data_IF_348342480581
#
_entry.id   IF_348342480581
#
_cell.length_a   1.000
_cell.length_b   1.000
_cell.length_c   1.000
_cell.angle_alpha   90.00
_cell.angle_beta   90.00
_cell.angle_gamma   90.00
#
_symmetry.space_group_name_H-M   'P 1'
#
loop_
_entity.id
_entity.type
_entity.pdbx_description
1 polymer ?
#
# COMPACT_ATOMS: atom_id res chain seq x y z
N UNK A 1 -17.18 10.24 -3.85
CA UNK A 1 -16.19 11.14 -3.66
C UNK A 1 -14.62 10.85 -3.35
N UNK A 2 -13.75 11.10 -4.42
CA UNK A 2 -12.26 10.50 -4.20
C UNK A 2 -11.33 11.18 -3.32
N UNK A 3 -10.91 9.90 -2.47
CA UNK A 3 -10.10 9.88 -1.92
C UNK A 3 -8.82 10.56 -1.98
N UNK A 4 -8.96 11.89 -0.99
CA UNK A 4 -6.88 12.16 -1.56
C UNK A 4 -6.04 11.76 -0.32
N UNK A 5 -4.65 12.24 -0.81
CA UNK A 5 -3.73 12.12 0.30
C UNK A 5 -3.81 12.63 1.98
N UNK A 6 -3.94 12.63 2.53
CA UNK A 6 -4.35 13.17 3.97
C UNK A 6 -5.65 12.57 4.79
N UNK A 7 -6.38 12.23 4.02
CA UNK A 7 -7.93 11.97 4.23
C UNK A 7 -7.72 10.89 5.46
N UNK A 8 -8.86 10.81 6.03
CA UNK A 8 -8.90 9.42 6.84
C UNK A 8 -9.59 8.32 5.92
N UNK A 9 -9.20 7.14 5.72
CA UNK A 9 -9.35 6.18 5.29
C UNK A 9 -10.69 5.93 5.81
N UNK A 10 -12.11 5.69 5.00
CA UNK A 10 -13.51 5.37 5.78
C UNK A 10 -12.98 4.08 6.33
N UNK A 11 -14.15 3.77 7.21
CA UNK A 11 -14.31 2.32 8.32
C UNK A 11 -15.16 2.14 7.33
N UNK A 12 -15.11 0.49 7.36
CA UNK A 12 -16.27 -0.21 6.80
C UNK A 12 -16.05 -1.41 7.71
N UNK A 13 -17.86 -2.25 7.59
CA UNK A 13 -17.69 -3.52 8.10
C UNK A 13 -18.74 -4.29 7.09
N UNK A 14 -17.41 -5.41 6.40
CA UNK A 14 -17.64 -6.51 5.23
C UNK A 14 -17.43 -7.57 5.65
N UNK A 15 -18.17 -8.42 4.79
CA UNK A 15 -17.71 -9.83 4.63
C UNK A 15 -16.76 -10.31 3.95
N UNK A 16 -16.01 -11.50 4.48
CA UNK A 16 -14.50 -11.58 3.36
C UNK A 16 -14.25 -13.23 3.92
N UNK A 17 -13.13 -13.34 3.30
CA UNK A 17 -12.89 -14.64 3.04
C UNK A 17 -11.99 -15.36 4.56
N UNK A 18 -12.39 -14.70 5.63
CA UNK A 18 -12.26 -14.89 6.93
C UNK A 18 -13.32 -14.34 7.77
N UNK A 19 -14.58 -14.64 7.18
CA UNK A 19 -16.09 -14.04 7.80
C UNK A 19 -15.94 -12.43 8.28
N UNK A 20 -17.12 -11.92 8.63
CA UNK A 20 -17.49 -10.49 9.06
C UNK A 20 -15.79 -9.84 9.63
N UNK A 21 -15.44 -8.42 8.69
CA UNK A 21 -14.66 -7.93 9.02
C UNK A 21 -15.12 -6.38 9.18
N UNK A 22 -14.55 -5.82 10.65
CA UNK A 22 -14.79 -4.04 10.75
C UNK A 22 -12.92 -3.87 10.23
N UNK A 23 -13.05 -2.75 9.73
CA UNK A 23 -11.46 -2.60 8.87
C UNK A 23 -10.64 -1.95 9.93
N UNK A 24 -11.49 -0.77 10.82
CA UNK A 24 -9.88 -0.05 11.59
C UNK A 24 -10.22 -0.91 12.52
N UNK A 25 -11.13 -1.80 13.09
CA UNK A 25 -10.74 -2.86 14.14
C UNK A 25 -9.55 -3.61 13.49
N UNK A 26 -9.70 -4.14 12.20
CA UNK A 26 -8.60 -5.59 12.05
C UNK A 26 -7.54 -4.88 11.96
N UNK A 27 -7.00 -3.47 11.20
CA UNK A 27 -5.86 -2.78 11.03
C UNK A 27 -5.44 -2.70 11.95
N UNK A 28 -5.69 -2.30 13.47
CA UNK A 28 -5.23 -2.25 14.69
C UNK A 28 -4.16 -0.46 14.09
N UNK A 29 -2.70 -1.16 14.44
CA UNK A 29 -1.81 -0.07 14.93
C UNK A 29 -0.76 -0.36 13.74
N UNK A 30 -1.54 -1.27 12.74
CA UNK A 30 -0.05 -1.74 11.31
C UNK A 30 -0.82 -0.46 10.28
N UNK A 31 0.15 -0.07 9.08
CA UNK A 31 -0.02 -0.01 8.04
C UNK A 31 -0.78 -0.97 7.22
N UNK A 32 -1.67 -0.49 6.44
CA UNK A 32 -2.64 -1.37 5.46
C UNK A 32 -2.45 -1.48 3.87
N UNK A 33 -2.17 -2.27 3.59
CA UNK A 33 -1.86 -2.09 1.69
C UNK A 33 -4.09 -2.84 1.50
N UNK A 34 -4.42 -1.79 1.38
CA UNK A 34 -6.18 -2.12 0.85
C UNK A 34 -5.98 -2.33 -0.85
N UNK A 35 -6.40 -3.01 -1.11
CA UNK A 35 -6.38 -3.05 -2.82
C UNK A 35 -7.34 -3.59 -3.70
N UNK A 36 -7.76 -3.57 -4.63
CA UNK A 36 -9.48 -4.36 -5.17
C UNK A 36 -8.84 -5.01 -6.40
N UNK A 37 -9.30 -6.07 -7.09
CA UNK A 37 -9.48 -6.51 -7.84
C UNK A 37 -10.63 -6.70 -9.27
N UNK A 38 -10.47 -7.12 -10.34
CA UNK A 38 -11.57 -6.97 -11.11
C UNK A 38 -12.47 -7.73 -10.90
N UNK A 39 -12.19 -9.33 -10.97
CA UNK A 39 -12.88 -10.60 -10.86
C UNK A 39 -11.78 -11.81 -9.79
N UNK A 40 -12.43 -12.49 -9.22
CA UNK A 40 -12.28 -13.70 -9.08
C UNK A 40 -11.77 -15.10 -10.44
N UNK A 41 -10.63 -15.67 -9.80
CA UNK A 41 -10.35 -16.59 -10.86
C UNK A 41 -9.95 -16.19 -12.57
N UNK A 42 -9.37 -15.07 -12.72
CA UNK A 42 -8.94 -14.37 -14.09
C UNK A 42 -7.36 -14.24 -13.53
N UNK A 43 -6.43 -14.37 -14.71
CA UNK A 43 -5.49 -14.56 -14.87
C UNK A 43 -4.26 -13.45 -14.51
N UNK A 44 -4.61 -12.20 -14.82
CA UNK A 44 -3.89 -11.23 -13.67
C UNK A 44 -4.12 -10.86 -12.37
N UNK A 45 -5.40 -10.95 -11.61
CA UNK A 45 -5.54 -10.88 -10.21
C UNK A 45 -4.97 -12.52 -9.92
N UNK A 46 -4.79 -13.90 -10.15
CA UNK A 46 -4.36 -14.65 -9.73
C UNK A 46 -2.58 -14.33 -9.89
N UNK A 47 -2.13 -13.79 -10.24
CA UNK A 47 -0.48 -13.16 -10.22
C UNK A 47 -0.29 -12.40 -9.39
N UNK A 48 -1.22 -11.16 -9.08
CA UNK A 48 -0.99 -10.38 -7.79
C UNK A 48 -1.09 -10.49 -6.88
N UNK A 49 -2.55 -11.27 -6.90
CA UNK A 49 -3.09 -12.00 -5.08
C UNK A 49 -1.85 -12.96 -4.93
N UNK A 50 -1.16 -13.90 -5.37
CA UNK A 50 0.05 -15.41 -5.53
C UNK A 50 1.09 -14.18 -5.22
N UNK A 51 1.49 -12.89 -5.80
CA UNK A 51 2.59 -12.31 -5.50
C UNK A 51 2.85 -11.76 -4.19
N UNK A 52 1.61 -10.90 -4.19
CA UNK A 52 1.32 -10.01 -2.45
C UNK A 52 1.16 -11.39 -1.21
N UNK A 53 0.62 -12.87 -1.54
CA UNK A 53 1.11 -13.74 -0.62
C UNK A 53 2.27 -14.07 -0.44
N UNK A 54 3.37 -14.05 -1.33
CA UNK A 54 4.65 -14.51 -1.45
C UNK A 54 5.24 -12.89 -0.70
N UNK A 55 5.20 -11.95 -0.60
CA UNK A 55 5.70 -10.67 -0.02
C UNK A 55 5.35 -10.41 1.19
N UNK A 56 3.91 -11.58 1.46
CA UNK A 56 3.90 -11.08 2.77
C UNK A 56 4.94 -10.86 4.10
N UNK A 57 6.46 -11.45 4.48
CA UNK A 57 7.07 -11.34 4.92
C UNK A 57 7.70 -9.78 5.14
N UNK A 58 7.75 -9.70 3.55
CA UNK A 58 8.24 -8.74 3.31
C UNK A 58 7.32 -7.14 3.98
N UNK A 59 5.79 -7.60 4.05
CA UNK A 59 5.04 -6.70 4.33
C UNK A 59 4.95 -6.88 6.24
N UNK A 60 5.07 -8.19 6.61
CA UNK A 60 5.13 -8.59 8.22
C UNK A 60 6.66 -7.81 8.74
N UNK A 61 7.41 -7.31 7.88
CA UNK A 61 8.82 -6.79 8.49
C UNK A 61 8.50 -5.12 8.63
N UNK A 62 7.36 -4.53 7.75
CA UNK A 62 7.20 -3.43 7.67
C UNK A 62 5.94 -3.00 8.84
N UNK A 63 5.78 -4.10 9.21
CA UNK A 63 4.18 -3.92 9.94
C UNK A 63 2.98 -3.08 9.16
N UNK A 64 2.80 -4.01 8.06
CA UNK A 64 2.02 -4.01 6.91
C UNK A 64 1.12 -5.23 6.56
N UNK A 65 -0.46 -4.66 7.20
CA UNK A 65 -0.93 -5.87 6.73
C UNK A 65 -1.80 -5.64 5.68
N UNK A 66 -1.77 -6.65 4.45
CA UNK A 66 -2.35 -6.51 3.03
C UNK A 66 -3.65 -6.89 3.02
N UNK A 67 -4.87 -6.23 2.22
CA UNK A 67 -6.15 -6.93 2.19
C UNK A 67 -6.81 -6.16 1.04
N UNK A 68 -7.18 -7.63 0.35
CA UNK A 68 -7.66 -7.54 -0.69
C UNK A 68 -9.18 -7.80 -1.32
N UNK A 69 -9.77 -6.82 -2.12
CA UNK A 69 -11.24 -6.42 -2.05
C UNK A 69 -11.25 -6.62 -3.95
N UNK A 70 -12.58 -7.85 -4.26
CA UNK A 70 -13.35 -7.70 -5.02
C UNK A 70 -14.85 -7.57 -4.62
N UNK A 71 -15.82 -7.58 -6.01
CA UNK A 71 -17.15 -7.56 -5.75
C UNK A 71 -18.10 -8.96 -5.82
N UNK A 72 -17.34 -10.12 -6.00
CA UNK A 72 -17.25 -11.38 -5.87
C UNK A 72 -17.86 -11.75 -4.41
N UNK A 73 -18.65 -12.68 -4.13
CA UNK A 73 -19.27 -13.65 -2.78
C UNK A 73 -17.86 -14.42 -1.96
N UNK A 74 -17.91 -14.17 -0.67
CA UNK A 74 -17.50 -14.77 -0.22
C UNK A 74 -16.81 -16.29 -0.42
N UNK A 75 -17.92 -16.99 -0.90
CA UNK A 75 -17.68 -18.13 -0.67
C UNK A 75 -17.00 -18.66 -2.38
N UNK A 76 -16.55 -17.56 -3.69
CA UNK A 76 -15.96 -17.84 -4.49
C UNK A 76 -14.68 -17.20 -3.83
N UNK A 77 -14.48 -16.19 -3.15
CA UNK A 77 -12.86 -16.16 -2.72
C UNK A 77 -12.34 -17.39 -2.16
N UNK A 78 -13.05 -17.91 -1.21
CA UNK A 78 -12.84 -19.27 -0.51
C UNK A 78 -11.65 -20.12 -1.41
N UNK A 79 -13.25 -20.54 -2.67
CA UNK A 79 -13.20 -21.25 -3.56
C UNK A 79 -11.65 -21.02 -4.43
N UNK A 80 -11.08 -19.76 -4.44
CA UNK A 80 -10.12 -19.27 -5.54
C UNK A 80 -9.09 -19.05 -4.66
N UNK A 81 -8.99 -18.78 -3.08
CA UNK A 81 -7.57 -19.20 -2.49
C UNK A 81 -6.59 -20.54 -2.73
N UNK A 82 -7.70 -21.74 -2.97
CA UNK A 82 -7.16 -22.31 -2.82
C UNK A 82 -6.48 -22.65 -4.38
N UNK A 83 -7.02 -22.27 -5.58
CA UNK A 83 -6.25 -22.36 -6.46
C UNK A 83 -5.48 -21.34 -6.76
N UNK A 84 -5.48 -20.30 -6.13
CA UNK A 84 -4.29 -19.46 -6.01
C UNK A 84 -3.08 -19.99 -5.42
N UNK A 85 -3.12 -21.04 -4.03
CA UNK A 85 -2.03 -21.28 -3.65
C UNK A 85 -1.65 -22.48 -4.52
N UNK A 86 -2.17 -23.51 -5.22
CA UNK A 86 -2.12 -24.26 -6.09
C UNK A 86 -1.13 -24.18 -6.94
N UNK A 87 -1.52 -22.83 -7.83
CA UNK A 87 -1.18 -22.29 -9.37
C UNK A 87 0.53 -21.20 -8.75
N UNK A 88 0.11 -20.75 -7.35
CA UNK A 88 1.29 -19.77 -7.29
C UNK A 88 2.30 -19.95 -6.27
N UNK A 89 1.88 -21.50 -5.64
CA UNK A 89 3.23 -22.10 -4.94
C UNK A 89 3.31 -21.43 -3.64
N UNK A 90 1.81 -20.75 -2.86
CA UNK A 90 1.99 -20.26 -1.85
C UNK A 90 1.15 -20.18 -1.04
N UNK A 91 0.74 -19.28 0.48
CA UNK A 91 -0.34 -19.54 1.13
C UNK A 91 -0.84 -18.78 1.22
N UNK A 92 -2.16 -17.85 0.82
CA UNK A 92 -2.62 -16.37 0.74
C UNK A 92 -3.18 -16.43 2.31
N UNK A 93 -1.97 -15.61 3.19
CA UNK A 93 -2.50 -15.33 4.46
C UNK A 93 -2.79 -13.66 4.73
N UNK A 94 -3.45 -13.21 3.81
CA UNK A 94 -4.33 -12.14 4.06
C UNK A 94 -5.80 -12.21 3.79
N UNK A 95 -6.85 -11.80 4.33
CA UNK A 95 -8.50 -11.66 3.69
C UNK A 95 -8.78 -10.93 2.80
N UNK A 96 -9.76 -11.23 1.57
CA UNK A 96 -10.54 -10.73 0.68
C UNK A 96 -11.68 -10.72 1.24
N UNK A 97 -11.81 -9.10 0.91
CA UNK A 97 -12.99 -8.45 1.18
C UNK A 97 -14.95 -9.02 0.21
N UNK A 98 -15.42 -9.49 -0.03
CA UNK A 98 -16.63 -9.53 -0.44
C UNK A 98 -17.48 -8.74 -0.28
N UNK A 99 -17.59 -7.54 -1.52
CA UNK A 99 -18.09 -6.53 -1.52
C UNK A 99 -19.33 -6.20 -2.77
N UNK A 100 -20.25 -7.55 -2.37
CA UNK A 100 -21.08 -8.09 -3.50
C UNK A 100 -22.05 -6.51 -4.10
N UNK A 101 -22.28 -5.82 -2.57
CA UNK A 101 -23.44 -4.76 -2.45
C UNK A 101 -22.36 -3.54 -3.01
N UNK A 102 -21.37 -3.23 -3.38
CA UNK A 102 -20.15 -2.10 -3.77
C UNK A 102 -20.40 -1.15 -2.56
N UNK A 103 -20.87 -1.28 -1.82
CA UNK A 103 -20.54 -0.35 -0.40
C UNK A 103 -19.53 0.75 -0.66
N UNK A 104 -18.25 -0.50 -0.13
CA UNK A 104 -16.65 -0.36 0.46
C UNK A 104 -16.05 0.57 -1.06
N UNK A 105 -16.18 -0.79 -2.18
CA UNK A 105 -15.59 -0.11 -3.44
C UNK A 105 -15.84 1.17 -4.21
N UNK A 106 -17.64 1.48 -3.97
CA UNK A 106 -18.08 2.65 -4.00
C UNK A 106 -17.25 3.82 -3.24
N UNK A 107 -17.25 3.34 -1.93
CA UNK A 107 -16.92 4.22 -0.84
C UNK A 107 -15.40 5.10 -1.14
N UNK A 108 -14.51 3.83 -1.48
CA UNK A 108 -12.94 4.24 -1.93
C UNK A 108 -12.96 4.54 -3.26
N UNK A 109 -13.92 4.58 -4.25
CA UNK A 109 -13.75 5.27 -5.68
C UNK A 109 -13.02 4.07 -5.95
N UNK A 110 -13.64 2.93 -6.23
CA UNK A 110 -12.76 1.54 -7.03
C UNK A 110 -13.73 1.37 -7.96
N UNK A 111 -14.41 1.49 -8.22
CA UNK A 111 -15.37 1.54 -9.75
C UNK A 111 -15.37 2.73 -10.52
N UNK A 112 -14.90 2.53 -11.58
CA UNK A 112 -14.84 3.57 -12.29
C UNK A 112 -15.74 3.53 -13.64
N UNK A 113 -16.59 4.18 -13.90
CA UNK A 113 -17.75 3.87 -14.96
C UNK A 113 -17.23 3.61 -16.31
N UNK A 114 -16.37 4.38 -16.86
CA UNK A 114 -15.99 4.43 -18.43
C UNK A 114 -14.94 3.02 -18.47
N UNK A 115 -14.81 2.34 -17.42
CA UNK A 115 -13.39 1.42 -17.45
C UNK A 115 -14.49 -0.18 -17.27
N UNK A 116 -15.77 -0.01 -16.48
CA UNK A 116 -16.70 -1.11 -15.81
C UNK A 116 -17.57 -0.70 -15.09
N UNK A 117 -18.61 -0.61 -15.13
CA UNK A 117 -20.01 -0.10 -14.10
C UNK A 117 -20.22 -1.29 -13.64
N UNK A 118 -19.55 -2.74 -13.07
CA UNK A 118 -19.98 -3.72 -12.48
C UNK A 118 -18.62 -4.14 -11.52
N UNK A 119 -17.46 -4.02 -11.95
CA UNK A 119 -16.23 -4.40 -11.23
C UNK A 119 -15.34 -3.16 -11.22
N UNK A 120 -14.65 -3.93 -10.02
CA UNK A 120 -12.95 -2.52 -10.04
C UNK A 120 -11.96 -2.92 -10.46
N UNK A 121 -11.78 -1.40 -10.88
CA UNK A 121 -10.38 -1.28 -11.15
C UNK A 121 -9.17 -2.12 -10.38
N UNK A 122 -8.09 -1.84 -10.84
CA UNK A 122 -6.69 -2.45 -9.82
C UNK A 122 -6.89 -1.01 -9.18
N UNK A 123 -7.27 -0.38 -8.49
CA UNK A 123 -6.87 0.34 -7.41
C UNK A 123 -5.99 0.04 -6.12
N UNK A 124 -5.38 0.42 -5.59
CA UNK A 124 -4.41 0.47 -3.87
C UNK A 124 -4.34 1.54 -3.63
N UNK A 125 -4.62 1.78 -1.92
CA UNK A 125 -4.00 2.33 -1.00
C UNK A 125 -3.30 1.96 -0.45
N UNK A 126 -2.43 2.94 0.28
CA UNK A 126 -1.21 2.77 1.46
C UNK A 126 -1.94 3.48 2.44
N UNK A 127 -2.61 3.03 3.35
CA UNK A 127 -3.03 3.98 5.07
C UNK A 127 -2.00 3.63 5.92
N UNK A 128 -1.44 4.91 6.13
CA UNK A 128 -0.97 4.55 7.60
C UNK A 128 -1.50 3.91 8.74
N UNK A 129 -1.05 3.97 10.37
CA UNK A 129 -1.66 3.50 11.73
C UNK A 129 -2.50 4.71 11.90
N UNK A 130 -2.68 5.82 11.56
CA UNK A 130 -3.70 7.34 12.21
C UNK A 130 -4.69 6.63 11.16
N UNK A 131 -4.72 5.80 10.12
CA UNK A 131 -5.87 5.62 9.64
C UNK A 131 -5.81 6.78 7.95
N UNK A 132 -4.77 7.43 7.73
CA UNK A 132 -4.45 8.25 6.89
C UNK A 132 -4.09 7.65 5.56
N UNK A 133 -5.05 8.09 4.21
CA UNK A 133 -4.38 7.58 3.12
C UNK A 133 -3.59 8.39 2.70
N UNK A 134 -1.84 7.24 2.97
CA UNK A 134 -0.50 7.99 2.64
C UNK A 134 -0.29 7.83 0.61
N UNK A 135 -0.76 7.14 0.33
CA UNK A 135 -0.55 6.89 -1.41
C UNK A 135 -2.16 6.30 -2.24
N UNK A 136 -2.18 6.57 -3.25
CA UNK A 136 -3.23 5.91 -4.23
C UNK A 136 -2.42 5.33 -5.39
N UNK A 137 -2.62 4.39 -6.02
CA UNK A 137 -2.60 4.42 -7.18
C UNK A 137 -3.41 3.18 -7.96
N UNK A 138 -3.89 4.06 -9.34
CA UNK A 138 -4.86 2.98 -9.82
C UNK A 138 -4.18 2.76 -10.81
N UNK A 139 -4.98 1.19 -11.75
CA UNK A 139 -4.22 0.52 -13.17
C UNK A 139 -5.41 0.48 -13.59
N UNK A 140 -5.01 0.15 -15.07
CA UNK A 140 -6.14 -0.25 -16.08
C UNK A 140 -6.21 -1.74 -15.38
N UNK A 141 -7.89 -2.48 -15.69
CA UNK A 141 -7.72 -3.82 -15.35
C UNK A 141 -6.93 -4.63 -16.37
N UNK A 142 -6.32 -4.61 -17.32
CA UNK A 142 -5.53 -5.73 -18.16
C UNK A 142 -3.56 -5.42 -17.74
N UNK A 143 -3.61 -4.43 -16.48
CA UNK A 143 -2.09 -4.31 -16.07
C UNK A 143 -1.75 -4.43 -15.06
N UNK A 144 -1.56 -5.64 -14.50
CA UNK A 144 -0.67 -5.86 -12.99
C UNK A 144 -0.46 -4.88 -12.58
N UNK A 145 -0.23 -4.79 -11.14
CA UNK A 145 0.39 -3.96 -10.18
C UNK A 145 2.26 -3.99 -10.40
N UNK A 146 3.16 -2.92 -9.75
CA UNK A 146 4.41 -3.42 -9.57
C UNK A 146 4.09 -3.07 -8.13
N UNK A 147 4.22 -4.70 -7.51
CA UNK A 147 4.29 -4.63 -5.57
C UNK A 147 5.49 -3.66 -5.00
N UNK A 148 7.27 -4.39 -5.86
CA UNK A 148 8.49 -3.72 -5.53
C UNK A 148 8.43 -2.45 -5.45
N UNK A 149 7.52 -1.27 -6.36
CA UNK A 149 7.07 0.05 -6.27
C UNK A 149 6.12 0.25 -4.83
N UNK A 150 5.26 -0.82 -4.23
CA UNK A 150 4.39 -0.18 -3.34
C UNK A 150 5.32 -0.74 -2.01
N UNK A 151 6.54 -1.42 -1.97
CA UNK A 151 6.92 -1.94 -1.01
C UNK A 151 8.14 -0.41 -1.08
N UNK A 152 8.78 -0.34 -2.00
CA UNK A 152 9.37 0.79 -1.84
C UNK A 152 9.16 2.24 -1.64
N UNK A 153 7.64 2.43 -1.90
CA UNK A 153 7.06 3.50 -1.27
C UNK A 153 6.51 3.81 0.06
N UNK A 154 6.56 2.13 0.81
CA UNK A 154 6.18 2.18 2.29
C UNK A 154 7.24 2.45 3.10
N UNK A 155 8.56 2.08 2.36
CA UNK A 155 9.76 2.52 3.44
C UNK A 155 10.19 3.63 2.95
N UNK A 156 9.72 4.31 1.95
CA UNK A 156 10.09 5.71 1.95
C UNK A 156 9.21 6.58 3.03
N UNK A 157 8.13 6.15 3.07
CA UNK A 157 7.06 7.17 4.04
C UNK A 157 7.54 6.79 5.27
N UNK A 158 7.79 5.42 5.66
CA UNK A 158 8.47 5.15 7.19
C UNK A 158 9.54 5.78 7.37
N UNK A 159 10.27 6.14 6.55
CA UNK A 159 11.42 6.60 6.46
C UNK A 159 11.46 8.31 6.74
N UNK A 160 10.58 9.16 6.48
CA UNK A 160 10.33 10.19 6.14
C UNK A 160 9.35 10.71 7.16
N UNK A 161 8.49 9.45 8.04
CA UNK A 161 7.91 9.76 9.13
C UNK A 161 8.78 9.93 10.40
N UNK A 162 9.76 8.84 9.82
CA UNK A 162 10.79 8.86 11.28
C UNK A 162 12.24 9.59 11.90
N UNK A 163 12.50 10.51 10.56
CA UNK A 163 13.45 11.39 10.14
C UNK A 163 12.78 12.41 9.11
N UNK A 164 13.75 13.62 9.70
CA UNK A 164 13.44 14.79 8.77
C UNK A 164 14.14 15.11 7.90
N UNK A 165 13.91 14.01 6.57
CA UNK A 165 14.54 13.61 5.39
C UNK A 165 13.24 13.40 4.40
N UNK A 166 13.90 13.82 2.83
CA UNK A 166 12.99 13.39 1.75
C UNK A 166 13.62 12.59 0.97
N UNK A 167 13.16 11.74 0.83
CA UNK A 167 13.35 10.99 -0.69
C UNK A 167 13.50 11.33 -2.12
N UNK A 168 14.68 11.12 -3.09
CA UNK A 168 15.03 11.71 -4.36
C UNK A 168 14.41 10.75 -5.15
N UNK A 169 14.30 11.39 -6.55
CA UNK A 169 13.28 10.07 -7.45
C UNK A 169 14.25 9.00 -7.66
N UNK A 170 13.30 7.45 -7.84
CA UNK A 170 13.62 6.39 -7.85
C UNK A 170 14.62 5.67 -6.63
N UNK A 171 14.84 6.47 -5.30
CA UNK A 171 15.09 5.76 -4.01
C UNK A 171 14.79 4.63 -3.88
N UNK A 172 15.93 3.66 -3.60
CA UNK A 172 15.42 2.45 -2.61
C UNK A 172 16.51 2.74 -1.25
N UNK A 173 15.84 1.69 -0.21
CA UNK A 173 16.28 1.54 0.79
C UNK A 173 17.50 1.24 0.92
N UNK A 174 18.70 2.11 1.36
CA UNK A 174 20.24 2.23 0.96
C UNK A 174 20.50 2.96 0.64
N UNK A 175 20.10 3.84 -0.19
CA UNK A 175 20.22 4.73 -0.87
C UNK A 175 20.19 6.39 0.05
N UNK A 176 20.85 7.19 -0.61
CA UNK A 176 21.33 8.70 0.06
C UNK A 176 19.62 9.35 -0.01
N UNK A 177 19.78 10.01 1.12
CA UNK A 177 18.17 11.29 0.99
C UNK A 177 19.13 12.54 1.01
N UNK A 178 17.54 13.02 0.99
CA UNK A 178 17.72 14.82 0.57
C UNK A 178 17.49 15.86 1.80
N UNK A 179 17.84 16.19 2.58
CA UNK A 179 17.69 17.21 3.66
C UNK A 179 16.40 18.30 3.15
N UNK A 180 15.79 18.43 4.13
CA UNK A 180 14.29 19.52 3.28
C UNK A 180 15.16 21.07 3.86
N UNK A 181 14.98 21.98 2.87
CA UNK A 181 14.93 23.53 3.44
C UNK A 181 14.41 24.05 4.26
N UNK A 182 13.79 23.51 5.31
CA UNK A 182 12.92 24.03 6.34
C UNK A 182 14.20 23.74 7.35
N UNK A 183 15.21 22.72 7.19
CA UNK A 183 16.40 22.59 8.02
C UNK A 183 17.66 23.42 8.04
N UNK A 184 17.98 24.28 8.07
CA UNK A 184 18.69 25.65 7.93
C UNK A 184 19.84 25.81 9.40
N UNK A 185 19.70 25.54 10.41
CA UNK A 185 20.29 26.00 11.52
C UNK A 185 21.33 24.56 11.55
N UNK A 186 22.98 25.14 11.58
CA UNK A 186 24.26 24.28 11.73
C UNK A 186 24.04 23.80 12.59
N UNK A 187 23.48 23.59 13.97
CA UNK A 187 23.61 23.11 14.97
C UNK A 187 22.69 22.02 14.91
N UNK A 188 21.40 22.43 14.46
CA UNK A 188 20.56 21.46 14.16
C UNK A 188 20.86 20.21 12.91
N UNK A 189 21.82 20.45 11.98
CA UNK A 189 22.03 20.10 10.79
C UNK A 189 22.87 19.23 11.18
N UNK A 190 24.23 19.36 12.51
CA UNK A 190 25.12 18.52 13.14
C UNK A 190 24.51 17.66 13.96
N UNK A 191 23.49 18.24 14.60
CA UNK A 191 22.50 16.92 15.43
C UNK A 191 22.20 15.72 14.91
N UNK A 192 20.71 16.14 13.98
CA UNK A 192 20.12 15.72 12.91
C UNK A 192 20.72 14.76 11.86
N UNK A 193 22.09 14.84 11.38
CA UNK A 193 22.69 14.56 10.30
C UNK A 193 24.09 14.46 10.68
N UNK A 194 24.75 13.50 11.81
CA UNK A 194 25.72 13.61 12.36
C UNK A 194 26.91 12.91 11.49
N UNK A 195 26.04 11.67 10.11
CA UNK A 195 27.32 11.63 9.04
C UNK A 195 27.56 12.18 8.08
N UNK A 196 27.30 13.52 8.15
CA UNK A 196 27.56 14.91 7.32
C UNK A 196 26.39 14.60 6.32
N UNK A 197 26.79 16.06 4.83
CA UNK A 197 26.00 15.81 3.80
C UNK A 197 27.08 16.64 3.28
N UNK A 198 26.11 16.35 2.16
CA UNK A 198 27.11 17.06 0.66
C UNK A 198 26.29 17.92 0.01
N UNK A 199 26.76 19.12 -0.04
CA UNK A 199 25.82 20.24 -0.81
C UNK A 199 26.16 20.81 -2.33
N UNK A 200 25.07 19.80 -3.32
CA UNK A 200 25.88 20.24 -5.10
C UNK A 200 25.35 21.63 -4.97
N UNK A 201 24.47 22.42 -3.96
CA UNK A 201 23.48 23.63 -4.32
C UNK A 201 22.88 23.91 -2.76
N UNK A 202 22.81 24.75 -2.80
CA UNK A 202 22.01 25.64 -1.24
C UNK A 202 20.89 24.90 -1.22
N UNK A 203 20.08 24.66 -2.07
CA UNK A 203 18.90 23.81 -2.05
C UNK A 203 18.72 22.32 -2.41
N UNK A 204 20.08 21.79 -2.62
CA UNK A 204 20.17 20.48 -2.89
C UNK A 204 21.33 19.63 -2.08
N UNK A 205 20.91 19.09 -0.94
CA UNK A 205 21.84 18.95 0.21
C UNK A 205 21.53 17.43 0.55
N UNK A 206 22.39 16.27 0.57
CA UNK A 206 22.46 15.00 0.43
C UNK A 206 23.17 14.56 1.62
N UNK A 207 22.20 13.65 2.43
CA UNK A 207 23.21 12.64 3.42
C UNK A 207 22.54 11.49 3.45
N UNK A 208 23.97 10.51 4.18
CA UNK A 208 23.42 9.22 3.96
C UNK A 208 22.28 9.11 4.65
N UNK A 209 21.58 7.73 4.28
CA UNK A 209 20.28 7.54 5.07
C UNK A 209 20.07 7.34 7.04
N UNK A 210 19.51 8.00 7.70
CA UNK A 210 20.16 8.35 8.94
C UNK A 210 19.71 6.75 9.61
N UNK A 211 18.77 5.60 9.14
CA UNK A 211 18.95 4.25 10.05
C UNK A 211 19.60 3.16 9.47
N UNK A 212 20.66 3.61 8.78
CA UNK A 212 21.55 2.64 8.12
C UNK A 212 23.40 2.77 8.51
#
# INVERSE_FOLDING_TARGET
MTLRLGDVAPDFEQDSSIGPLKFHEWAGNSWVVLFSHPADFTPVCTTELGLTAKLKPEFDKRNVKAIALSVDPAEKHAAWISDIEQTQDTVVGFPIIADEDRSVSSLYDMIHPNASTTATVRTLFVIDPAKKVRLSLTYPMSTGRNFDEVLRVIDALQLTDGYTVATPGNWKDGDDVIIPLTVQDPEVLKQKYPKGFTAARPYLRVTPQPNK
#
